data_IF_277555046002
#
_entry.id   IF_277555046002
#
_cell.length_a   1.000
_cell.length_b   1.000
_cell.length_c   1.000
_cell.angle_alpha   90.00
_cell.angle_beta   90.00
_cell.angle_gamma   90.00
#
_symmetry.space_group_name_H-M   'P 1'
#
loop_
_entity.id
_entity.type
_entity.pdbx_description
1 polymer ?
#
# COMPACT_ATOMS: atom_id res chain seq x y z
N UNK A 1 7.64 -3.51 9.79
CA UNK A 1 7.62 -4.18 8.52
C UNK A 1 7.96 -3.49 7.07
N UNK A 2 8.63 -3.41 6.46
CA UNK A 2 9.14 -2.28 5.05
C UNK A 2 7.96 -2.71 3.93
N UNK A 3 7.91 -1.14 3.46
CA UNK A 3 6.52 -0.87 2.79
C UNK A 3 6.73 0.13 1.79
N UNK A 4 6.10 0.07 0.55
CA UNK A 4 6.03 0.99 -0.40
C UNK A 4 4.74 1.74 -0.28
N UNK A 5 4.24 2.98 -0.21
CA UNK A 5 3.40 3.33 0.34
C UNK A 5 3.00 4.89 -0.11
N UNK A 6 2.08 5.04 -0.69
CA UNK A 6 1.10 6.07 -1.02
C UNK A 6 0.65 6.92 0.17
N UNK A 7 0.57 8.07 0.61
CA UNK A 7 0.24 8.67 1.48
C UNK A 7 -1.84 9.55 1.35
N UNK A 8 -1.54 9.45 -0.26
CA UNK A 8 -2.32 9.66 -1.10
C UNK A 8 -2.39 9.58 -2.24
N UNK A 9 -3.75 9.34 -3.12
CA UNK A 9 -3.77 9.35 -4.90
C UNK A 9 -2.81 10.26 -5.58
N UNK A 10 -1.98 9.48 -6.35
CA UNK A 10 -0.54 10.51 -7.04
C UNK A 10 0.18 9.43 -7.81
N UNK A 11 1.16 9.91 -8.36
CA UNK A 11 1.91 9.21 -9.23
C UNK A 11 3.29 8.12 -8.93
N UNK A 12 3.71 7.39 -9.43
CA UNK A 12 4.86 6.36 -9.20
C UNK A 12 5.82 7.17 -8.32
N UNK A 13 6.63 8.14 -8.67
CA UNK A 13 7.13 9.10 -7.86
C UNK A 13 6.69 9.42 -6.48
N UNK A 14 5.67 9.34 -6.42
CA UNK A 14 5.30 9.73 -4.56
C UNK A 14 5.30 8.76 -4.05
N UNK A 15 5.41 7.59 -4.27
CA UNK A 15 5.45 6.02 -3.61
C UNK A 15 6.74 6.76 -2.41
N UNK A 16 6.81 6.21 -1.02
CA UNK A 16 7.48 6.15 0.47
C UNK A 16 7.84 4.73 0.51
N UNK A 17 8.84 4.55 1.18
CA UNK A 17 9.19 3.36 1.59
C UNK A 17 9.21 3.84 3.19
N UNK A 18 8.20 3.39 4.08
CA UNK A 18 7.67 2.98 5.29
C UNK A 18 8.09 2.14 6.53
N UNK A 19 8.08 1.83 7.34
CA UNK A 19 8.03 0.84 7.97
C UNK A 19 6.42 0.65 8.68
N UNK A 20 5.53 0.10 8.30
CA UNK A 20 4.72 -0.35 8.36
C UNK A 20 4.39 -1.45 10.02
N UNK A 21 3.23 -1.32 10.75
CA UNK A 21 2.49 -2.48 11.76
C UNK A 21 2.85 -3.86 10.60
N UNK A 22 3.12 -4.91 11.79
CA UNK A 22 3.27 -6.40 10.68
C UNK A 22 1.30 -6.42 10.77
N UNK A 23 0.89 -7.28 9.18
CA UNK A 23 -0.02 -7.16 9.44
C UNK A 23 -0.83 -8.45 10.30
N UNK A 24 -1.83 -8.33 10.90
CA UNK A 24 -2.46 -9.90 11.51
C UNK A 24 -3.42 -10.10 10.62
N UNK A 25 -3.66 -11.48 10.31
CA UNK A 25 -4.67 -12.01 9.70
C UNK A 25 -5.91 -12.58 10.18
N UNK A 26 -7.17 -12.49 10.05
CA UNK A 26 -8.05 -13.11 10.43
C UNK A 26 -8.55 -14.40 10.37
N UNK A 27 -9.34 -15.08 10.76
CA UNK A 27 -10.24 -16.51 10.21
C UNK A 27 -10.18 -16.04 8.33
N UNK A 28 -10.18 -17.31 8.31
CA UNK A 28 -9.72 -17.85 6.89
C UNK A 28 -8.64 -16.59 6.07
N UNK A 29 -7.75 -16.09 6.44
CA UNK A 29 -6.61 -15.25 5.94
C UNK A 29 -5.41 -16.22 6.34
N UNK A 30 -4.40 -15.74 4.88
CA UNK A 30 -2.96 -16.25 5.57
C UNK A 30 -2.32 -14.91 5.62
N UNK A 31 -0.80 -14.91 6.36
CA UNK A 31 0.03 -14.03 6.52
C UNK A 31 1.24 -13.98 5.30
N UNK A 32 1.13 -13.72 4.48
CA UNK A 32 2.61 -14.28 3.35
C UNK A 32 3.56 -12.92 3.75
N UNK A 33 5.14 -13.69 3.58
CA UNK A 33 5.81 -12.99 3.51
C UNK A 33 6.35 -12.83 2.07
N UNK A 34 6.42 -11.51 1.64
CA UNK A 34 6.75 -11.44 0.14
C UNK A 34 8.23 -11.60 -0.20
N UNK A 35 7.99 -12.57 -1.07
CA UNK A 35 10.53 -12.55 -1.37
C UNK A 35 10.40 -11.54 -2.88
N UNK A 36 8.87 -11.40 -3.47
CA UNK A 36 8.91 -10.95 -5.03
C UNK A 36 7.52 -10.54 -5.22
N UNK A 37 7.44 -9.35 -5.90
CA UNK A 37 6.22 -8.80 -6.44
C UNK A 37 6.62 -8.61 -8.24
N UNK A 38 5.25 -8.71 -9.03
CA UNK A 38 5.51 -7.59 -10.30
C UNK A 38 4.50 -6.57 -10.21
N UNK A 39 5.17 -5.53 -11.19
CA UNK A 39 4.56 -4.33 -11.61
C UNK A 39 3.51 -4.99 -12.71
N UNK A 40 2.40 -4.12 -12.52
CA UNK A 40 1.17 -4.63 -13.36
C UNK A 40 0.77 -2.77 -14.09
N UNK A 41 0.05 -2.60 -14.93
CA UNK A 41 -0.52 -1.44 -15.91
C UNK A 41 -1.61 -0.86 -15.34
N UNK A 42 -1.96 -1.52 -14.50
CA UNK A 42 -3.73 -1.20 -13.17
C UNK A 42 -3.15 -0.38 -12.23
N UNK A 43 -1.33 -0.91 -11.70
CA UNK A 43 -0.89 -0.13 -10.29
C UNK A 43 -0.93 1.64 -10.26
N UNK A 44 -0.49 1.85 -11.63
CA UNK A 44 -0.44 3.14 -11.66
C UNK A 44 -1.76 3.68 -11.58
N UNK A 45 -2.48 3.38 -12.21
CA UNK A 45 -4.40 3.82 -12.86
C UNK A 45 -4.74 4.23 -10.97
N UNK A 46 -4.42 3.05 -10.66
CA UNK A 46 -4.98 2.59 -8.98
C UNK A 46 -4.41 4.05 -8.05
N UNK A 47 -2.85 4.35 -8.51
CA UNK A 47 -2.05 4.93 -7.15
C UNK A 47 -2.63 6.43 -7.97
N UNK A 48 -3.08 6.49 -9.14
CA UNK A 48 -3.26 8.16 -9.26
C UNK A 48 -5.22 8.16 -9.17
N UNK A 49 -5.67 7.01 -9.51
CA UNK A 49 -7.20 7.61 -9.13
C UNK A 49 -7.91 7.14 -8.07
N UNK A 50 -7.16 6.56 -6.49
CA UNK A 50 -7.19 5.91 -5.22
C UNK A 50 -8.25 4.94 -5.55
N UNK A 51 -8.88 4.99 -4.38
CA UNK A 51 -10.02 4.30 -3.35
C UNK A 51 -11.04 4.56 -2.77
N UNK A 52 -11.81 4.15 -2.62
CA UNK A 52 -12.72 4.76 -1.46
C UNK A 52 -12.33 3.60 -0.53
N UNK A 53 -12.09 2.53 -0.71
CA UNK A 53 -11.42 1.81 0.19
C UNK A 53 -10.12 1.72 0.84
N UNK A 54 -9.86 2.75 0.56
CA UNK A 54 -8.43 3.84 1.33
C UNK A 54 -8.64 3.61 2.44
N UNK A 55 -8.21 3.89 3.62
CA UNK A 55 -8.01 3.83 5.01
C UNK A 55 -6.85 4.95 4.81
N UNK A 56 -6.88 5.97 4.19
CA UNK A 56 -6.15 6.93 4.28
C UNK A 56 -5.79 7.70 5.95
N UNK A 57 -4.90 7.01 6.80
CA UNK A 57 -5.24 7.98 8.06
C UNK A 57 -4.09 9.21 7.15
N UNK A 58 -4.44 10.07 7.31
CA UNK A 58 -3.64 11.64 7.26
C UNK A 58 -2.60 11.39 8.82
N UNK A 59 -1.49 11.30 8.58
CA UNK A 59 -1.00 12.08 10.15
C UNK A 59 -0.83 13.04 9.99
N UNK A 60 -1.80 13.88 10.72
CA UNK A 60 -1.60 14.83 10.88
C UNK A 60 -0.70 15.37 12.04
N UNK A 61 0.51 16.47 11.52
CA UNK A 61 1.45 17.01 12.64
C UNK A 61 0.62 17.87 13.37
#
# INVERSE_FOLDING_TARGET
MKALVLEKPGIPDSLLMAEMPLPQPEVDEIRVKVHGVGLNPVDYKVAASGSSRWSINLIRE
#
